data_IF_671011741391
#
_entry.id   IF_671011741391
#
_cell.length_a   1.000
_cell.length_b   1.000
_cell.length_c   1.000
_cell.angle_alpha   90.00
_cell.angle_beta   90.00
_cell.angle_gamma   90.00
#
_symmetry.space_group_name_H-M   'P 1'
#
loop_
_entity.id
_entity.type
_entity.pdbx_description
1 polymer ?
#
# COMPACT_ATOMS: atom_id res chain seq x y z
N UNK A 1 25.75 13.12 -2.17
CA UNK A 1 25.00 11.73 -1.73
C UNK A 1 24.79 10.65 -0.42
N UNK A 2 25.66 11.46 0.41
CA UNK A 2 25.97 10.95 1.45
C UNK A 2 25.11 11.81 2.30
N UNK A 3 23.79 10.27 3.32
CA UNK A 3 22.57 10.92 3.53
C UNK A 3 21.08 10.31 2.98
N UNK A 4 21.29 9.64 1.90
CA UNK A 4 20.15 9.69 1.37
C UNK A 4 19.45 8.13 1.32
N UNK A 5 20.70 7.07 1.85
CA UNK A 5 20.32 5.80 2.38
C UNK A 5 19.72 6.18 3.59
N UNK A 6 20.41 6.93 4.47
CA UNK A 6 20.04 6.85 6.18
C UNK A 6 18.54 7.37 6.09
N UNK A 7 17.86 8.09 5.41
CA UNK A 7 16.36 8.63 5.14
C UNK A 7 15.76 7.47 4.43
N UNK A 8 16.47 6.45 3.37
CA UNK A 8 15.65 5.18 3.35
C UNK A 8 15.35 4.20 4.55
N UNK A 9 16.77 4.06 5.27
CA UNK A 9 17.00 2.95 6.16
C UNK A 9 15.88 3.42 7.71
N UNK A 10 15.53 4.81 7.78
CA UNK A 10 14.93 5.10 9.24
C UNK A 10 13.52 5.59 8.75
N UNK A 11 13.08 5.90 7.08
CA UNK A 11 11.76 5.24 6.94
C UNK A 11 11.42 3.62 6.64
N UNK A 12 12.10 2.96 6.41
CA UNK A 12 12.62 1.47 6.41
C UNK A 12 11.61 1.11 7.86
N UNK A 13 12.84 1.66 8.65
CA UNK A 13 12.77 1.00 10.25
C UNK A 13 11.11 1.76 10.77
N UNK A 14 10.54 2.78 10.66
CA UNK A 14 9.60 3.48 10.90
C UNK A 14 8.22 2.95 10.43
N UNK A 15 7.87 2.26 9.17
CA UNK A 15 7.36 1.49 8.40
C UNK A 15 7.29 -0.20 9.40
N UNK A 16 8.46 -0.29 9.62
CA UNK A 16 8.59 -1.84 10.01
C UNK A 16 8.01 -1.77 11.47
N UNK A 17 8.48 -1.03 12.04
CA UNK A 17 7.87 -0.95 13.93
C UNK A 17 6.50 -0.53 13.57
N UNK A 18 5.69 0.26 13.13
CA UNK A 18 4.49 0.10 12.80
C UNK A 18 3.80 -1.13 12.56
N UNK A 19 3.95 -1.49 11.24
CA UNK A 19 3.96 -2.69 10.88
C UNK A 19 4.01 -4.13 12.15
N UNK A 20 4.87 -3.94 12.54
CA UNK A 20 5.15 -4.69 14.50
C UNK A 20 4.02 -4.30 14.81
N UNK A 21 4.24 -3.17 15.24
CA UNK A 21 2.73 -2.80 16.51
C UNK A 21 1.55 -2.97 15.87
N UNK A 22 0.98 -2.66 14.54
CA UNK A 22 -0.23 -3.24 14.49
C UNK A 22 -0.30 -5.28 14.45
N UNK A 23 0.42 -5.77 14.12
CA UNK A 23 0.52 -7.31 14.63
C UNK A 23 0.75 -7.26 16.14
N UNK A 24 1.23 -6.78 17.02
CA UNK A 24 1.62 -7.06 18.14
C UNK A 24 0.16 -6.94 18.53
N UNK A 25 -0.33 -5.74 18.49
CA UNK A 25 -2.13 -5.16 18.95
C UNK A 25 -3.47 -5.76 18.98
N UNK A 26 -2.97 -5.67 17.76
CA UNK A 26 -4.45 -6.19 16.49
C UNK A 26 -4.18 -7.65 16.20
N UNK A 27 -3.13 -8.35 16.42
CA UNK A 27 -2.73 -9.78 15.81
C UNK A 27 -2.86 -9.84 14.21
N UNK A 28 -2.70 -8.83 13.66
CA UNK A 28 -2.72 -8.71 12.31
C UNK A 28 -1.73 -8.23 11.11
N UNK A 29 -1.65 -8.53 10.02
CA UNK A 29 -0.44 -8.03 8.94
C UNK A 29 -1.20 -7.01 8.55
N UNK A 30 -0.10 -6.07 8.26
CA UNK A 30 -0.60 -4.64 8.00
C UNK A 30 -0.85 -4.42 6.82
N UNK A 31 -2.14 -4.59 6.09
CA UNK A 31 -2.42 -3.96 4.35
C UNK A 31 -3.68 -3.70 3.94
N UNK A 32 -3.51 -2.33 3.71
CA UNK A 32 -4.15 -1.60 2.72
C UNK A 32 -5.59 -2.29 2.87
N UNK A 33 -5.51 -2.88 1.69
CA UNK A 33 -6.77 -3.21 1.21
C UNK A 33 -7.59 -4.19 1.90
N UNK A 34 -6.39 -4.62 3.00
CA UNK A 34 -7.00 -5.78 4.03
C UNK A 34 -7.99 -4.73 4.89
N UNK A 35 -7.19 -4.06 5.29
CA UNK A 35 -7.72 -3.15 6.36
C UNK A 35 -9.17 -2.18 5.73
N UNK A 36 -8.81 -1.85 4.33
CA UNK A 36 -10.41 -1.24 3.66
C UNK A 36 -11.46 -2.16 3.56
N UNK A 37 -11.34 -3.60 3.43
CA UNK A 37 -12.63 -4.57 2.95
C UNK A 37 -12.75 -4.98 4.10
N UNK A 38 -12.56 -4.67 5.18
CA UNK A 38 -12.98 -4.32 6.84
C UNK A 38 -14.32 -3.69 6.96
N UNK A 39 -13.98 -2.23 5.76
CA UNK A 39 -14.96 -1.40 6.12
C UNK A 39 -16.56 -1.05 4.92
N UNK A 40 -16.02 -2.14 3.56
CA UNK A 40 -16.68 -1.95 2.83
C UNK A 40 -18.04 -3.18 2.76
N UNK A 41 -19.10 -3.07 2.93
CA UNK A 41 -20.32 -4.19 2.59
C UNK A 41 -20.29 -4.41 1.16
N UNK A 42 -20.94 -5.87 1.09
CA UNK A 42 -21.32 -7.36 1.76
C UNK A 42 -19.71 -7.93 2.60
N UNK A 43 -18.40 -7.31 2.29
CA UNK A 43 -17.43 -7.82 2.62
C UNK A 43 -16.79 -7.71 3.95
N UNK A 44 -17.59 -6.94 4.34
CA UNK A 44 -17.22 -6.49 6.02
C UNK A 44 -17.66 -7.32 6.65
N UNK A 45 -16.58 -7.68 7.56
CA UNK A 45 -16.80 -9.32 8.42
C UNK A 45 -16.72 -7.89 9.61
N UNK A 46 -18.32 -7.12 9.72
CA UNK A 46 -18.99 -6.18 10.69
C UNK A 46 -19.74 -7.40 11.50
N UNK A 47 -20.22 -8.92 10.56
CA UNK A 47 -20.52 -10.06 11.47
C UNK A 47 -20.02 -11.22 12.04
N UNK A 48 -18.64 -11.16 12.69
CA UNK A 48 -17.80 -11.45 13.65
C UNK A 48 -17.06 -11.46 14.77
N UNK A 49 -18.07 -10.28 15.44
CA UNK A 49 -17.12 -9.31 16.66
C UNK A 49 -16.63 -8.64 16.51
N UNK A 50 -15.89 -8.07 15.61
CA UNK A 50 -14.49 -6.91 15.38
C UNK A 50 -14.44 -5.81 15.64
N UNK A 51 -13.82 -5.54 16.34
CA UNK A 51 -14.09 -3.89 16.29
C UNK A 51 -13.18 -2.98 15.33
N UNK A 52 -14.37 -2.21 14.94
CA UNK A 52 -13.80 -1.52 13.24
C UNK A 52 -13.15 -0.33 13.76
N UNK A 53 -12.90 0.01 15.09
CA UNK A 53 -12.49 1.19 15.88
C UNK A 53 -10.57 1.22 15.02
N UNK A 54 -10.01 0.19 15.01
CA UNK A 54 -8.71 -0.03 14.61
C UNK A 54 -8.40 0.56 13.09
N UNK A 55 -9.39 -0.61 12.42
CA UNK A 55 -9.21 -0.42 11.06
C UNK A 55 -9.57 1.25 10.68
N UNK A 56 -10.40 1.58 11.30
CA UNK A 56 -10.72 3.54 11.18
C UNK A 56 -9.15 3.96 11.63
N UNK A 57 -9.45 3.95 12.86
CA UNK A 57 -7.71 4.71 13.09
C UNK A 57 -6.95 4.56 12.42
N UNK A 58 -6.65 3.38 11.75
CA UNK A 58 -5.28 3.36 10.79
C UNK A 58 -5.65 4.00 9.67
N UNK A 59 -7.13 4.12 9.15
CA UNK A 59 -6.87 4.89 7.74
C UNK A 59 -7.28 6.30 8.02
N UNK A 60 -7.63 6.91 9.48
CA UNK A 60 -7.87 8.35 10.14
C UNK A 60 -6.21 8.55 9.89
N UNK A 61 -5.36 7.49 9.89
CA UNK A 61 -3.92 7.78 10.17
C UNK A 61 -3.23 8.36 8.90
N UNK A 62 -3.59 7.22 8.03
CA UNK A 62 -3.22 7.23 6.44
C UNK A 62 -3.38 8.30 5.99
N UNK A 63 -4.61 8.98 6.10
CA UNK A 63 -5.15 9.92 5.91
C UNK A 63 -4.75 11.24 6.51
N UNK A 64 -4.65 11.45 7.93
CA UNK A 64 -4.11 12.46 8.05
C UNK A 64 -2.35 13.19 8.09
N UNK A 65 -1.84 12.03 7.61
CA UNK A 65 -0.39 11.94 8.35
C UNK A 65 0.32 12.62 6.69
N UNK A 66 0.33 12.63 5.52
CA UNK A 66 0.38 13.51 4.62
C UNK A 66 -0.42 14.89 4.99
N UNK A 67 -1.76 15.29 5.53
CA UNK A 67 -2.13 16.53 5.21
C UNK A 67 -1.39 16.96 6.25
N UNK A 68 -0.87 16.52 8.00
CA UNK A 68 0.13 17.26 8.80
C UNK A 68 1.00 17.66 7.99
N UNK A 69 1.78 16.48 7.04
CA UNK A 69 2.93 17.37 6.10
C UNK A 69 3.06 18.14 5.53
N UNK A 70 1.65 18.33 5.07
CA UNK A 70 1.39 19.27 4.31
C UNK A 70 1.91 20.88 4.45
N UNK A 71 0.91 20.92 6.39
CA UNK A 71 0.74 21.85 7.39
C UNK A 71 2.47 22.64 7.26
N UNK A 72 3.41 21.80 7.25
CA UNK A 72 4.85 21.85 7.56
C UNK A 72 5.83 22.90 6.63
N UNK A 73 5.25 22.63 5.45
CA UNK A 73 5.18 23.92 3.98
C UNK A 73 6.42 22.35 3.10
N UNK A 74 6.27 21.42 3.74
CA UNK A 74 6.97 20.11 3.39
C UNK A 74 6.34 19.87 1.70
N UNK A 75 6.56 20.01 0.55
CA UNK A 75 5.82 19.94 -0.88
C UNK A 75 6.21 18.90 -0.85
N UNK A 76 5.12 17.23 -0.91
CA UNK A 76 5.76 16.00 -1.78
C UNK A 76 5.52 16.16 -2.86
N UNK A 77 6.56 15.95 -4.37
CA UNK A 77 6.31 15.88 -5.68
C UNK A 77 5.56 14.86 -6.08
N UNK A 78 4.23 14.91 -6.12
CA UNK A 78 3.28 14.24 -6.59
C UNK A 78 2.54 14.53 -7.95
N UNK A 79 3.40 14.28 -8.47
CA UNK A 79 2.70 14.27 -10.09
C UNK A 79 1.39 13.42 -10.64
N UNK A 80 0.04 13.40 -10.76
CA UNK A 80 -0.78 13.22 -11.20
C UNK A 80 -1.14 13.48 -11.99
N UNK A 81 -1.90 12.15 -13.02
CA UNK A 81 -2.06 12.52 -13.92
C UNK A 81 -3.54 13.06 -14.31
N UNK A 82 -3.54 14.10 -15.26
CA UNK A 82 -5.46 14.75 -15.45
C UNK A 82 -6.19 13.66 -16.22
N UNK A 83 -5.85 12.71 -16.63
CA UNK A 83 -6.35 11.96 -16.89
C UNK A 83 -7.76 11.24 -16.11
N UNK A 84 -8.74 11.19 -15.57
CA UNK A 84 -9.57 10.66 -14.75
C UNK A 84 -9.99 9.34 -15.05
N UNK A 85 -10.17 9.28 -16.52
CA UNK A 85 -10.45 8.11 -16.80
C UNK A 85 -9.37 6.95 -16.70
N UNK A 86 -7.91 7.38 -16.58
CA UNK A 86 -6.78 6.65 -16.32
C UNK A 86 -6.90 5.98 -14.62
N UNK A 87 -6.85 7.32 -14.05
CA UNK A 87 -7.79 7.12 -12.36
C UNK A 87 -8.54 6.08 -12.19
N UNK A 88 -9.68 6.22 -12.68
CA UNK A 88 -10.71 5.23 -12.63
C UNK A 88 -10.42 3.43 -12.97
N UNK A 89 -10.13 3.47 -13.84
CA UNK A 89 -9.92 2.45 -14.83
C UNK A 89 -8.37 1.74 -13.83
N UNK A 90 -7.22 2.54 -13.32
CA UNK A 90 -5.98 1.81 -12.78
C UNK A 90 -6.81 1.44 -11.51
N UNK A 91 -7.31 2.31 -11.14
CA UNK A 91 -8.00 2.25 -9.37
C UNK A 91 -9.06 0.75 -9.59
N UNK A 92 -9.77 0.69 -10.52
CA UNK A 92 -10.88 -0.77 -10.25
C UNK A 92 -9.52 -1.88 -10.43
N UNK A 93 -8.65 -1.92 -11.88
CA UNK A 93 -7.73 -2.96 -12.12
C UNK A 93 -6.57 -3.28 -10.74
N UNK A 94 -6.56 -2.42 -9.63
CA UNK A 94 -5.57 -2.17 -8.64
C UNK A 94 -6.94 -3.15 -7.39
N UNK A 95 -7.83 -2.24 -7.16
CA UNK A 95 -8.96 -2.94 -6.81
C UNK A 95 -9.22 -4.56 -6.82
N UNK A 96 -9.46 -5.34 -8.29
CA UNK A 96 -9.75 -5.97 -8.82
C UNK A 96 -8.34 -6.91 -8.12
N UNK A 97 -7.67 -6.48 -9.00
CA UNK A 97 -6.14 -7.78 -8.77
C UNK A 97 -5.51 -7.68 -7.42
N UNK A 98 -5.32 -6.65 -6.36
CA UNK A 98 -5.47 -7.11 -5.23
C UNK A 98 -6.33 -8.00 -4.42
N UNK A 99 -7.87 -8.53 -4.70
CA UNK A 99 -8.61 -9.11 -4.31
C UNK A 99 -8.16 -10.56 -5.16
N UNK A 100 -8.21 -10.54 -6.27
CA UNK A 100 -7.55 -11.90 -6.79
C UNK A 100 -6.16 -12.62 -6.30
N UNK A 101 -5.25 -11.30 -5.51
CA UNK A 101 -4.03 -12.21 -4.89
C UNK A 101 -4.40 -12.12 -3.31
N UNK A 102 -5.36 -12.35 -2.77
CA UNK A 102 -5.79 -12.62 -1.72
C UNK A 102 -4.60 -11.43 -0.63
N UNK A 103 -4.54 -10.00 -1.25
CA UNK A 103 -3.75 -9.31 -0.62
C UNK A 103 -2.73 -8.04 -1.46
N UNK A 104 -2.44 -7.22 -1.00
CA UNK A 104 -1.91 -6.35 -1.42
C UNK A 104 -0.06 -6.15 -1.06
N UNK A 105 0.49 -5.14 -2.39
CA UNK A 105 2.14 -4.84 -2.27
C UNK A 105 2.43 -4.86 -1.09
N UNK A 106 1.60 -3.96 -0.06
CA UNK A 106 2.07 -3.51 1.37
C UNK A 106 2.26 -5.22 2.13
N UNK A 107 0.84 -5.96 2.07
CA UNK A 107 0.55 -6.59 3.10
C UNK A 107 1.48 -8.14 2.82
N UNK A 108 1.75 -8.20 1.69
CA UNK A 108 2.72 -9.22 1.32
C UNK A 108 4.36 -8.66 1.13
N UNK A 109 4.44 -7.63 0.48
CA UNK A 109 6.08 -6.86 1.08
C UNK A 109 6.18 -6.44 2.28
N UNK A 110 5.85 -5.82 2.82
CA UNK A 110 6.26 -5.55 4.77
C UNK A 110 6.18 -6.52 5.71
N UNK A 111 5.05 -6.93 5.83
CA UNK A 111 4.80 -8.46 6.62
C UNK A 111 4.93 -9.27 5.70
N UNK A 112 4.85 -9.62 4.68
CA UNK A 112 4.42 -11.06 3.95
C UNK A 112 6.54 -12.11 3.85
N UNK A 113 6.74 -10.85 3.37
CA UNK A 113 8.23 -11.28 3.27
C UNK A 113 8.98 -11.56 4.33
N UNK A 114 8.44 -10.72 5.32
CA UNK A 114 9.57 -10.84 6.51
C UNK A 114 9.23 -11.85 7.59
N UNK A 115 8.38 -12.60 7.16
CA UNK A 115 7.68 -13.97 7.88
C UNK A 115 8.38 -14.46 6.67
N UNK A 116 9.54 -15.05 6.29
CA UNK A 116 9.70 -15.63 5.15
C UNK A 116 9.03 -16.43 4.43
N UNK A 117 7.88 -16.13 4.07
CA UNK A 117 6.82 -16.67 3.37
C UNK A 117 7.11 -17.14 2.17
N UNK A 118 7.40 -18.38 1.27
CA UNK A 118 7.39 -18.17 0.01
C UNK A 118 5.70 -17.87 -0.50
N UNK A 119 4.64 -18.11 -0.35
CA UNK A 119 4.00 -17.62 -1.26
C UNK A 119 3.92 -16.21 -1.38
N UNK A 120 4.13 -15.32 -0.43
CA UNK A 120 4.56 -13.80 -0.26
C UNK A 120 5.49 -13.39 -1.50
N UNK A 121 6.47 -14.14 -1.30
CA UNK A 121 7.47 -13.85 -2.38
C UNK A 121 7.35 -14.17 -3.46
N UNK A 122 6.55 -15.15 -4.41
CA UNK A 122 6.24 -15.34 -4.78
C UNK A 122 4.99 -14.19 -5.40
N UNK A 123 3.83 -13.75 -5.09
CA UNK A 123 3.02 -12.58 -5.12
C UNK A 123 3.80 -11.48 -5.32
N UNK A 124 5.08 -10.91 -4.81
CA UNK A 124 5.44 -9.79 -4.54
C UNK A 124 6.44 -10.09 -6.04
N UNK A 125 7.09 -10.86 -6.23
CA UNK A 125 8.07 -11.34 -7.43
C UNK A 125 6.68 -11.07 -8.75
N UNK A 126 5.64 -11.54 -9.10
CA UNK A 126 4.59 -11.33 -10.13
C UNK A 126 4.60 -9.88 -9.78
N UNK A 127 4.07 -9.33 -8.77
CA UNK A 127 3.26 -7.72 -8.69
C UNK A 127 4.73 -6.88 -9.26
N UNK A 128 5.92 -7.06 -9.13
CA UNK A 128 6.70 -6.09 -8.96
C UNK A 128 6.84 -6.34 -10.78
N UNK A 129 7.20 -7.58 -11.23
CA UNK A 129 7.48 -8.06 -12.76
C UNK A 129 6.22 -7.29 -13.70
N UNK A 130 5.08 -7.32 -13.25
CA UNK A 130 4.23 -7.24 -14.01
C UNK A 130 4.17 -5.64 -14.15
N UNK A 131 4.31 -4.42 -12.76
CA UNK A 131 4.47 -3.25 -12.71
C UNK A 131 5.59 -2.95 -13.67
N UNK A 132 7.37 -3.65 -13.91
CA UNK A 132 8.23 -3.35 -14.39
C UNK A 132 8.27 -3.48 -15.71
N UNK A 133 7.15 -4.39 -16.22
CA UNK A 133 6.65 -4.66 -18.06
C UNK A 133 5.59 -3.36 -18.37
N UNK A 134 4.60 -3.08 -17.50
CA UNK A 134 3.54 -2.45 -17.59
C UNK A 134 4.18 -1.06 -17.71
N UNK A 135 5.06 -0.82 -16.71
CA UNK A 135 5.92 0.57 -16.76
C UNK A 135 6.15 0.68 -18.15
N UNK A 136 7.51 -0.12 -18.77
CA UNK A 136 8.38 -0.46 -19.88
C UNK A 136 7.19 -0.08 -20.67
N UNK A 137 6.45 -1.12 -20.86
CA UNK A 137 5.41 -0.95 -22.39
C UNK A 137 4.89 0.46 -22.18
N UNK A 138 4.29 1.24 -21.40
CA UNK A 138 3.82 2.26 -21.41
C UNK A 138 4.65 3.53 -21.69
N UNK A 139 6.28 3.12 -21.28
CA UNK A 139 6.91 4.36 -22.00
C UNK A 139 7.18 4.02 -22.72
N UNK A 140 7.40 2.64 -23.41
CA UNK A 140 7.85 2.70 -24.87
C UNK A 140 6.74 3.46 -26.03
N UNK A 141 5.19 2.79 -25.06
CA UNK A 141 4.15 3.79 -26.84
C UNK A 141 4.15 5.17 -26.33
N UNK A 142 3.95 5.65 -24.82
CA UNK A 142 3.71 7.03 -24.54
C UNK A 142 5.00 8.02 -24.85
N UNK A 143 6.33 7.55 -25.04
CA UNK A 143 7.48 8.27 -25.08
C UNK A 143 7.71 8.93 -24.02
N UNK A 144 6.59 8.70 -22.71
CA UNK A 144 6.61 9.70 -21.41
C UNK A 144 7.92 9.20 -20.23
N UNK A 145 8.96 10.46 -20.53
CA UNK A 145 9.80 10.18 -18.84
C UNK A 145 9.06 10.68 -18.65
N UNK A 146 8.39 10.13 -17.20
CA UNK A 146 7.95 11.37 -15.65
C UNK A 146 9.32 10.24 -15.07
#
# INVERSE_FOLDING_TARGET
>A
MEGAWINGLLGGAVIGCAGAVLLLLNGRVAGISGILAQLLPPWGVADQGRSLGPAVAFLVGLGLAPIALAQTGYAVPVSITDNVAVLIVGGLLVGFGTRLGSGCTSGHGVCGLSRGSVRSLVAVGTFMAVAALTTAVVRLTTGAVQ
#
